data_IF_412365530713
#
_entry.id   IF_412365530713
#
_cell.length_a   1.000
_cell.length_b   1.000
_cell.length_c   1.000
_cell.angle_alpha   90.00
_cell.angle_beta   90.00
_cell.angle_gamma   90.00
#
_symmetry.space_group_name_H-M   'P 1'
#
loop_
_entity.id
_entity.type
_entity.pdbx_description
1 polymer ?
#
# COMPACT_ATOMS: atom_id res chain seq x y z
N UNK A 1 -17.71 8.23 -15.14
CA UNK A 1 -16.53 8.52 -15.46
C UNK A 1 -16.20 9.81 -15.06
N UNK A 2 -14.74 9.95 -14.33
CA UNK A 2 -13.65 10.80 -13.50
C UNK A 2 -13.22 11.88 -14.38
N UNK A 3 -14.15 13.26 -15.22
CA UNK A 3 -13.32 13.81 -16.74
C UNK A 3 -12.46 14.61 -15.67
N UNK A 4 -11.02 14.58 -16.02
CA UNK A 4 -10.06 15.14 -15.52
C UNK A 4 -9.39 14.75 -14.62
N UNK A 5 -9.71 12.89 -14.22
CA UNK A 5 -8.67 12.79 -13.40
C UNK A 5 -7.30 12.30 -13.57
N UNK A 6 -6.29 12.88 -13.28
CA UNK A 6 -5.00 12.53 -13.37
C UNK A 6 -4.12 11.09 -12.90
N UNK A 7 -5.54 11.05 -11.66
CA UNK A 7 -5.05 9.16 -11.62
C UNK A 7 -5.57 9.00 -10.03
N UNK A 8 -5.73 7.50 -9.55
CA UNK A 8 -6.64 7.18 -8.48
C UNK A 8 -5.40 7.03 -7.78
N UNK A 9 -5.65 7.36 -6.78
CA UNK A 9 -4.43 7.18 -5.47
C UNK A 9 -5.41 5.92 -4.86
N UNK A 10 -4.90 4.91 -3.87
CA UNK A 10 -5.18 3.93 -3.35
C UNK A 10 -3.55 2.94 -2.32
N UNK A 11 -4.42 2.89 -0.87
CA UNK A 11 -3.43 2.35 0.03
C UNK A 11 -3.92 1.10 0.56
N UNK A 12 -2.99 -0.41 0.53
CA UNK A 12 -3.37 -1.49 0.83
C UNK A 12 -2.36 -1.92 1.69
N UNK A 13 -2.73 -2.41 3.36
CA UNK A 13 -2.29 -3.68 3.51
C UNK A 13 -1.63 -4.84 3.13
N UNK A 14 -0.62 -4.94 2.56
CA UNK A 14 0.01 -6.50 1.92
C UNK A 14 0.45 -7.11 3.64
N UNK A 15 -0.05 -7.97 3.98
CA UNK A 15 0.11 -9.18 4.83
C UNK A 15 1.53 -9.77 4.80
N UNK A 16 2.59 -9.51 5.73
CA UNK A 16 4.18 -10.15 5.27
C UNK A 16 3.84 -10.86 6.99
N UNK A 17 5.26 -11.85 6.66
CA UNK A 17 5.17 -12.59 7.68
C UNK A 17 6.37 -12.16 8.77
N UNK A 18 6.35 -12.10 9.99
CA UNK A 18 6.88 -11.11 11.15
C UNK A 18 8.42 -11.16 10.84
N UNK A 19 9.19 -10.12 10.32
CA UNK A 19 10.32 -10.36 10.29
C UNK A 19 11.08 -10.29 11.54
N UNK A 20 12.38 -11.19 11.77
CA UNK A 20 13.16 -11.53 12.79
C UNK A 20 13.44 -10.15 14.02
N UNK A 21 13.37 -10.08 15.19
CA UNK A 21 13.89 -9.04 15.53
C UNK A 21 13.03 -7.51 15.31
N UNK A 22 11.87 -7.50 14.62
CA UNK A 22 11.10 -6.34 14.41
C UNK A 22 9.88 -5.91 15.54
N UNK A 23 10.23 -6.34 16.59
CA UNK A 23 9.01 -5.90 17.61
C UNK A 23 7.60 -5.45 17.17
N UNK A 24 6.93 -4.72 17.14
CA UNK A 24 5.72 -4.44 16.83
C UNK A 24 5.60 -3.75 15.06
N UNK A 25 7.17 -3.41 14.69
CA UNK A 25 7.40 -2.25 13.70
C UNK A 25 6.29 -2.85 12.89
N UNK A 26 6.01 -3.87 12.35
CA UNK A 26 5.26 -4.27 11.46
C UNK A 26 3.27 -4.63 11.23
N UNK A 27 3.74 -4.60 12.95
CA UNK A 27 1.93 -5.18 13.52
C UNK A 27 1.21 -3.82 13.40
N UNK A 28 -0.16 -4.20 12.95
CA UNK A 28 -0.96 -3.39 12.19
C UNK A 28 -2.35 -3.88 13.75
N UNK A 29 -3.18 -3.00 13.47
CA UNK A 29 -4.37 -3.01 14.62
C UNK A 29 -5.44 -4.18 14.00
N UNK A 30 -5.11 -4.73 12.82
CA UNK A 30 -6.12 -5.70 12.66
C UNK A 30 -5.69 -7.44 13.01
N UNK A 31 -4.71 -6.91 14.20
CA UNK A 31 -3.95 -8.32 14.45
C UNK A 31 -2.77 -8.79 13.91
N UNK A 32 -2.08 -8.59 12.87
CA UNK A 32 -1.34 -9.19 11.72
C UNK A 32 0.13 -8.26 11.23
N UNK A 33 1.46 -8.67 11.24
CA UNK A 33 1.90 -8.23 10.33
C UNK A 33 1.99 -7.88 8.71
N UNK A 34 2.20 -6.38 8.61
CA UNK A 34 1.73 -5.60 7.15
C UNK A 34 3.11 -4.76 6.92
N UNK A 35 3.16 -4.76 5.63
CA UNK A 35 3.56 -3.42 5.31
C UNK A 35 2.71 -3.19 4.10
N UNK A 36 2.52 -1.38 3.95
CA UNK A 36 1.27 -0.42 3.41
C UNK A 36 1.92 -0.17 1.85
N UNK A 37 1.19 -0.95 0.89
CA UNK A 37 1.31 -0.39 -0.46
C UNK A 37 0.69 0.67 -1.24
N UNK A 38 1.25 1.71 -1.40
CA UNK A 38 0.58 2.98 -1.96
C UNK A 38 0.77 2.88 -2.96
N UNK A 39 -0.47 3.26 -4.09
CA UNK A 39 0.08 3.52 -5.48
C UNK A 39 -0.88 4.57 -6.15
N UNK A 40 -0.56 4.56 -7.28
CA UNK A 40 -1.17 5.83 -8.10
C UNK A 40 -1.82 5.54 -9.35
N UNK A 41 -3.09 4.73 -10.07
CA UNK A 41 -3.18 4.50 -11.21
C UNK A 41 -3.39 5.21 -12.56
N UNK A 42 -3.14 5.57 -13.47
CA UNK A 42 -3.59 6.30 -14.34
C UNK A 42 -5.18 5.93 -14.88
N UNK A 43 -5.78 6.53 -16.22
CA UNK A 43 -6.67 6.04 -16.63
C UNK A 43 -6.78 4.96 -17.77
N UNK A 44 -6.04 4.37 -17.83
CA UNK A 44 -5.11 3.27 -18.20
C UNK A 44 -4.94 2.10 -17.45
N UNK A 45 -5.38 1.85 -16.24
CA UNK A 45 -5.28 1.47 -15.08
C UNK A 45 -3.61 1.02 -14.90
N UNK A 46 -2.76 1.58 -15.18
CA UNK A 46 -1.37 1.31 -15.31
C UNK A 46 -0.86 2.31 -13.76
N UNK A 47 -0.22 1.18 -12.77
CA UNK A 47 0.26 2.20 -12.21
C UNK A 47 1.40 2.97 -12.38
N UNK A 48 1.38 4.13 -11.86
CA UNK A 48 2.76 5.55 -12.61
C UNK A 48 3.59 6.08 -11.16
N UNK A 49 3.21 5.83 -9.96
CA UNK A 49 3.52 5.86 -8.64
C UNK A 49 3.36 4.68 -7.96
N UNK A 50 4.42 4.43 -7.37
CA UNK A 50 4.47 3.73 -6.29
C UNK A 50 5.23 3.09 -5.16
N UNK A 51 4.94 3.34 -3.61
CA UNK A 51 5.70 3.63 -2.85
C UNK A 51 5.04 2.37 -1.88
N UNK A 52 6.36 1.94 -0.83
CA UNK A 52 6.26 0.39 -0.31
C UNK A 52 6.81 1.20 1.23
N UNK A 53 5.78 1.12 2.24
CA UNK A 53 6.57 1.29 3.75
C UNK A 53 5.94 0.68 4.42
N UNK A 54 6.43 0.34 6.22
CA UNK A 54 6.07 0.27 7.21
C UNK A 54 5.56 1.05 8.37
#
# INVERSE_FOLDING_TARGET
DFPLCLGAIDGKHIRIKKPHRSGSKYYNYKCYCSIVLLAVSDANGKFVIVDVGS
#
